data_IF_592477558848
#
_entry.id   IF_592477558848
#
_cell.length_a   1.000
_cell.length_b   1.000
_cell.length_c   1.000
_cell.angle_alpha   90.00
_cell.angle_beta   90.00
_cell.angle_gamma   90.00
#
_symmetry.space_group_name_H-M   'P 1'
#
loop_
_entity.id
_entity.type
_entity.pdbx_description
1 polymer ?
#
# COMPACT_ATOMS: atom_id res chain seq x y z
N UNK A 1 -3.16 4.31 -25.29
CA UNK A 1 -3.17 5.11 -24.72
C UNK A 1 -2.61 4.92 -23.34
N UNK A 2 -1.59 5.64 -23.07
CA UNK A 2 -0.79 5.96 -22.38
C UNK A 2 -0.81 6.04 -21.06
N UNK A 3 -1.04 4.59 -20.05
CA UNK A 3 -1.40 5.11 -18.66
C UNK A 3 -0.02 5.71 -17.90
N UNK A 4 -0.25 6.57 -17.94
CA UNK A 4 0.68 7.49 -17.43
C UNK A 4 0.77 6.52 -15.72
N UNK A 5 1.68 5.92 -15.48
CA UNK A 5 1.92 5.83 -14.11
C UNK A 5 2.42 6.76 -12.89
N UNK A 6 1.24 7.53 -12.61
CA UNK A 6 1.97 8.64 -11.87
C UNK A 6 2.73 8.24 -10.55
N UNK A 7 4.26 8.83 -11.18
CA UNK A 7 5.37 9.04 -9.94
C UNK A 7 4.44 9.86 -9.43
N UNK A 8 3.90 9.53 -8.10
CA UNK A 8 3.27 10.28 -7.25
C UNK A 8 4.56 11.29 -6.15
N UNK A 9 4.99 12.66 -6.31
CA UNK A 9 5.94 13.62 -6.11
C UNK A 9 6.04 13.18 -4.47
N UNK A 10 6.95 12.83 -4.20
CA UNK A 10 7.90 12.41 -3.12
C UNK A 10 7.61 13.84 -1.87
N UNK A 11 6.05 13.52 -0.99
CA UNK A 11 6.03 14.94 0.01
C UNK A 11 6.88 13.61 1.24
N UNK A 12 7.49 14.85 2.15
CA UNK A 12 8.00 14.10 3.13
C UNK A 12 7.07 13.47 4.08
N UNK A 13 7.48 11.54 4.34
CA UNK A 13 6.37 11.32 5.00
C UNK A 13 5.77 11.93 6.24
N UNK A 14 4.57 11.64 6.48
CA UNK A 14 4.15 12.29 7.35
C UNK A 14 4.29 11.47 8.97
N UNK A 15 5.07 12.33 9.56
CA UNK A 15 5.17 11.48 11.23
C UNK A 15 3.96 11.20 11.69
N UNK A 16 3.48 10.26 11.61
CA UNK A 16 2.79 9.54 12.24
C UNK A 16 2.96 8.90 13.74
N UNK A 17 2.17 9.27 14.57
CA UNK A 17 1.89 8.75 15.50
C UNK A 17 2.64 7.20 15.61
N UNK A 18 2.98 7.01 17.19
CA UNK A 18 2.77 4.95 17.46
C UNK A 18 1.28 4.94 17.07
N UNK A 19 0.16 5.45 17.77
CA UNK A 19 -1.18 4.37 17.10
C UNK A 19 -1.39 4.68 15.54
N UNK A 20 -1.39 5.79 15.06
CA UNK A 20 -1.35 5.72 13.83
C UNK A 20 -1.00 4.92 12.92
N UNK A 21 1.08 4.75 13.13
CA UNK A 21 1.17 3.19 12.67
C UNK A 21 0.68 1.63 13.32
N UNK A 22 -0.16 1.82 14.28
CA UNK A 22 -0.55 0.39 14.48
C UNK A 22 -1.51 0.58 13.28
N UNK A 23 -2.46 1.58 13.60
CA UNK A 23 -3.55 1.49 12.17
C UNK A 23 -3.22 1.14 11.06
N UNK A 24 -2.36 1.77 10.41
CA UNK A 24 -1.72 1.29 9.24
C UNK A 24 -1.16 -0.06 9.04
N UNK A 25 -0.79 -0.63 9.92
CA UNK A 25 -0.30 -2.09 10.02
C UNK A 25 -1.49 -2.69 10.23
N UNK A 26 -3.03 -2.44 10.80
CA UNK A 26 -4.25 -3.15 10.83
C UNK A 26 -4.63 -3.18 9.67
N UNK A 27 -4.70 -1.70 8.96
CA UNK A 27 -5.31 -1.79 7.01
C UNK A 27 -4.64 -2.56 6.58
N UNK A 28 -3.47 -2.82 6.75
CA UNK A 28 -2.47 -3.55 5.51
C UNK A 28 -2.54 -4.81 5.74
N UNK A 29 -2.71 -5.18 7.40
CA UNK A 29 -3.44 -7.05 7.42
C UNK A 29 -4.68 -7.14 6.66
N UNK A 30 -5.65 -6.59 7.16
CA UNK A 30 -6.79 -6.61 6.72
C UNK A 30 -6.63 -6.59 5.32
N UNK A 31 -5.99 -5.82 4.28
CA UNK A 31 -6.19 -5.46 3.05
C UNK A 31 -5.19 -7.10 2.27
N UNK A 32 -4.15 -7.27 3.01
CA UNK A 32 -3.61 -8.61 2.59
C UNK A 32 -4.51 -9.90 3.06
N UNK A 33 -5.15 -10.02 3.79
CA UNK A 33 -6.37 -10.77 3.94
C UNK A 33 -7.22 -11.22 2.87
N UNK A 34 -7.55 -9.82 2.90
CA UNK A 34 -8.77 -9.45 1.90
C UNK A 34 -8.29 -10.09 0.42
N UNK A 35 -7.12 -9.96 -0.24
CA UNK A 35 -6.72 -10.06 -1.28
C UNK A 35 -5.51 -11.53 -1.48
N UNK A 36 -5.63 -12.21 -0.16
CA UNK A 36 -5.43 -13.57 -0.30
C UNK A 36 -3.48 -13.57 -0.44
N UNK A 37 -2.88 -12.16 0.21
CA UNK A 37 -1.58 -12.20 -0.57
C UNK A 37 -0.62 -12.67 0.55
N UNK A 38 -0.35 -13.64 -0.04
CA UNK A 38 0.25 -14.91 0.67
C UNK A 38 1.83 -14.60 1.07
N UNK A 39 2.18 -15.33 2.19
CA UNK A 39 3.66 -14.39 2.95
C UNK A 39 4.77 -14.53 2.70
N UNK A 40 5.82 -13.75 2.68
CA UNK A 40 6.97 -14.06 1.70
C UNK A 40 7.47 -12.66 1.13
N UNK A 41 8.21 -12.69 0.46
CA UNK A 41 9.06 -11.42 -0.15
C UNK A 41 8.98 -10.64 -2.49
N UNK A 42 7.54 -11.67 -2.68
CA UNK A 42 7.70 -11.28 -3.67
C UNK A 42 6.93 -10.01 -4.13
N UNK A 43 6.72 -9.46 -3.14
CA UNK A 43 6.08 -8.04 -3.70
C UNK A 43 6.87 -6.91 -3.34
N UNK A 44 8.17 -7.11 -2.28
CA UNK A 44 8.77 -6.20 -2.13
C UNK A 44 9.02 -5.14 -2.78
N UNK A 45 9.45 -5.29 -3.91
CA UNK A 45 9.36 -4.82 -5.28
C UNK A 45 8.65 -3.85 -5.90
N UNK A 46 7.50 -4.24 -5.66
CA UNK A 46 5.97 -4.24 -6.45
C UNK A 46 5.08 -3.11 -5.62
N UNK A 47 5.46 -3.38 -3.74
CA UNK A 47 4.17 -2.46 -3.37
C UNK A 47 5.42 -1.67 -2.28
N UNK A 48 6.46 -2.04 -2.05
CA UNK A 48 7.33 -1.66 -1.11
C UNK A 48 8.36 -0.31 -2.06
N UNK A 49 9.88 -0.21 -1.19
CA UNK A 49 10.90 0.54 -1.96
C UNK A 49 11.76 -0.68 -2.18
N UNK A 50 11.92 -1.52 -1.57
CA UNK A 50 12.70 -2.41 -1.81
C UNK A 50 13.69 -3.05 -0.33
N UNK A 51 13.67 -1.93 0.67
CA UNK A 51 13.72 -2.28 1.84
C UNK A 51 13.25 -3.11 2.88
N UNK A 52 12.24 -3.66 2.79
CA UNK A 52 11.03 -4.04 3.16
C UNK A 52 11.15 -5.63 3.61
N UNK A 53 11.18 -6.27 4.86
CA UNK A 53 11.84 -7.42 5.31
C UNK A 53 10.92 -8.66 3.94
N UNK A 54 9.25 -8.30 3.78
CA UNK A 54 8.55 -9.57 3.30
C UNK A 54 6.88 -8.26 2.65
N UNK A 55 6.40 -9.09 2.60
CA UNK A 55 5.50 -8.77 1.67
C UNK A 55 4.16 -7.46 2.70
N UNK A 56 4.04 -7.76 3.93
CA UNK A 56 3.10 -7.34 4.56
C UNK A 56 3.89 -5.58 5.16
N UNK A 57 5.13 -5.86 5.40
CA UNK A 57 6.18 -4.75 5.77
C UNK A 57 5.79 -3.76 3.79
N UNK A 58 6.57 -4.49 2.82
CA UNK A 58 5.65 -3.70 1.50
C UNK A 58 4.57 -3.16 1.50
N UNK A 59 3.27 -4.02 1.90
CA UNK A 59 1.86 -3.50 2.17
C UNK A 59 1.73 -2.39 3.26
N UNK A 60 2.42 -2.53 4.39
CA UNK A 60 2.62 -1.17 4.92
C UNK A 60 2.59 -0.21 4.48
N UNK A 61 4.05 0.09 3.86
CA UNK A 61 4.87 1.26 2.97
C UNK A 61 3.78 1.46 1.95
N UNK A 62 3.29 0.75 1.84
CA UNK A 62 1.58 0.94 0.13
C UNK A 62 0.80 1.83 0.88
N UNK A 63 0.54 0.91 1.75
CA UNK A 63 -0.71 1.40 2.85
C UNK A 63 -0.16 3.42 3.14
N UNK A 64 1.14 3.42 3.65
CA UNK A 64 1.18 4.44 4.20
C UNK A 64 1.10 5.80 3.22
N UNK A 65 2.16 5.12 2.12
CA UNK A 65 1.68 6.32 1.08
C UNK A 65 0.55 6.27 0.77
N UNK A 66 -0.18 5.29 0.15
CA UNK A 66 -1.47 6.03 -0.66
C UNK A 66 -2.31 6.57 0.56
N UNK A 67 -2.64 6.57 1.68
CA UNK A 67 -3.00 7.25 2.26
C UNK A 67 -2.36 8.76 2.48
N UNK A 68 -1.44 9.03 2.59
CA UNK A 68 -0.62 10.61 2.29
C UNK A 68 -1.11 10.83 1.11
N UNK A 69 -1.02 9.93 -0.41
CA UNK A 69 -1.32 10.88 -1.74
C UNK A 69 -2.83 11.29 -1.65
N UNK A 70 -3.89 10.41 -1.18
CA UNK A 70 -5.21 10.52 -0.96
C UNK A 70 -5.83 11.32 0.13
N UNK A 71 -4.79 11.61 1.29
CA UNK A 71 -5.01 12.81 2.26
C UNK A 71 -6.22 12.18 2.86
N UNK A 72 -6.16 10.78 3.22
CA UNK A 72 -7.09 9.54 4.22
C UNK A 72 -6.35 9.92 5.19
N UNK A 73 -7.36 9.31 6.18
CA UNK A 73 -7.05 8.76 7.71
C UNK A 73 -6.83 7.67 7.82
N UNK A 74 -6.28 7.28 8.61
CA UNK A 74 -4.79 5.93 8.95
C UNK A 74 -6.40 5.60 9.73
N UNK A 75 -7.73 4.73 9.34
CA UNK A 75 -8.79 4.15 9.66
C UNK A 75 -9.55 3.38 9.23
N UNK A 76 -10.55 2.92 9.87
CA UNK A 76 -11.40 2.20 8.64
C UNK A 76 -12.43 2.27 7.48
N UNK A 77 -12.27 3.62 7.70
CA UNK A 77 -13.20 3.87 6.06
C UNK A 77 -12.21 3.82 5.06
N UNK A 78 -11.04 3.88 4.93
CA UNK A 78 -9.89 4.26 4.49
C UNK A 78 -9.83 2.69 3.80
N UNK A 79 -9.96 1.67 4.23
CA UNK A 79 -10.01 0.40 3.49
C UNK A 79 -10.93 0.26 2.22
N UNK A 80 -11.77 0.59 2.01
CA UNK A 80 -12.74 0.43 0.57
C UNK A 80 -11.45 0.67 -0.18
N UNK A 81 -11.23 2.55 -0.12
CA UNK A 81 -10.48 3.11 -1.49
C UNK A 81 -9.23 2.42 -1.49
N UNK A 82 -8.57 1.75 -0.72
CA UNK A 82 -7.60 1.19 -0.59
C UNK A 82 -7.11 -0.06 -1.31
N UNK A 83 -8.37 -0.78 -0.64
CA UNK A 83 -8.69 -2.17 -1.40
C UNK A 83 -8.90 -1.84 -3.26
N UNK A 84 -9.53 -1.11 -3.41
CA UNK A 84 -9.61 -1.14 -5.07
C UNK A 84 -8.79 -0.38 -5.32
N UNK A 85 -7.87 0.61 -5.01
CA UNK A 85 -7.01 0.89 -5.60
C UNK A 85 -5.36 -0.35 -5.63
N UNK A 86 -5.13 -0.67 -4.56
CA UNK A 86 -4.75 -1.99 -4.75
C UNK A 86 -4.71 -3.09 -5.60
N UNK A 87 -6.06 -3.59 -5.61
CA UNK A 87 -6.82 -4.34 -6.89
C UNK A 87 -6.37 -4.30 -8.17
N UNK A 88 -6.40 -2.68 -8.47
CA UNK A 88 -6.18 -2.17 -9.55
C UNK A 88 -4.97 -1.90 -10.06
N UNK A 89 -4.08 -1.63 -8.75
CA UNK A 89 -2.58 -1.70 -8.83
C UNK A 89 -1.85 -2.71 -9.51
N UNK A 90 -2.17 -3.90 -8.59
CA UNK A 90 -1.60 -5.34 -8.78
C UNK A 90 -2.29 -5.90 -10.34
N UNK A 91 -3.45 -5.59 -10.59
CA UNK A 91 -3.90 -6.44 -11.87
C UNK A 91 -3.00 -5.95 -13.06
N UNK A 92 -2.84 -4.35 -12.78
CA UNK A 92 -1.69 -3.65 -14.05
C UNK A 92 -0.85 -4.19 -13.82
N UNK A 93 0.05 -4.18 -12.59
CA UNK A 93 1.43 -5.08 -12.42
C UNK A 93 1.39 -6.21 -13.06
N UNK A 94 0.62 -7.04 -12.91
CA UNK A 94 0.42 -8.58 -13.32
C UNK A 94 0.07 -8.67 -15.03
N UNK A 95 -0.74 -7.71 -15.68
CA UNK A 95 -0.87 -7.59 -17.08
C UNK A 95 0.57 -6.93 -17.60
N UNK A 96 1.59 -6.12 -17.19
CA UNK A 96 2.78 -5.28 -17.57
C UNK A 96 3.87 -6.49 -17.45
N UNK A 97 3.56 -7.87 -16.55
CA UNK A 97 4.82 -9.13 -17.23
C UNK A 97 4.80 -9.71 -18.24
#
# INVERSE_FOLDING_TARGET
>A
MSTKLALLPYAAPARYSRDERLRITRLAGALRLALNIHPGNGLVMVLGHGGEKNNLEALETWVQRSLEAQALPPNRASLQPLLAQLETYLTHWEADK
#
